data_IF_519034991387
#
_entry.id   IF_519034991387
#
_cell.length_a   1.000
_cell.length_b   1.000
_cell.length_c   1.000
_cell.angle_alpha   90.00
_cell.angle_beta   90.00
_cell.angle_gamma   90.00
#
_symmetry.space_group_name_H-M   'P 1'
#
loop_
_entity.id
_entity.type
_entity.pdbx_description
1 polymer ?
#
# COMPACT_ATOMS: atom_id res chain seq x y z
N UNK A 1 -5.29 17.58 7.51
CA UNK A 1 -5.25 16.87 5.50
C UNK A 1 -5.21 15.89 5.76
N UNK A 2 -5.94 15.26 5.01
CA UNK A 2 -6.40 13.72 4.89
C UNK A 2 -5.29 13.32 3.61
N UNK A 3 -4.74 11.68 3.97
CA UNK A 3 -3.76 10.82 2.98
C UNK A 3 -4.49 9.58 3.06
N UNK A 4 -4.01 9.31 1.65
CA UNK A 4 -4.39 7.69 1.51
C UNK A 4 -2.91 6.97 0.75
N UNK A 5 -2.22 6.33 1.59
CA UNK A 5 -1.03 5.32 1.14
C UNK A 5 -1.30 4.16 0.82
N UNK A 6 -1.53 3.70 -0.26
CA UNK A 6 -1.16 2.35 -0.97
C UNK A 6 0.31 1.93 -0.22
N UNK A 7 0.32 0.42 -0.13
CA UNK A 7 1.37 -0.87 0.10
C UNK A 7 0.98 -1.38 -0.45
N UNK A 8 2.35 -2.26 -0.97
CA UNK A 8 2.39 -3.27 -1.90
C UNK A 8 3.76 -4.02 -1.82
N UNK A 9 4.00 -5.44 -1.96
CA UNK A 9 4.88 -6.07 -1.60
C UNK A 9 5.62 -5.39 -3.20
N UNK A 10 7.28 -5.49 -3.31
CA UNK A 10 7.83 -5.18 -4.24
C UNK A 10 7.63 -6.43 -5.30
N UNK A 11 8.26 -6.42 -6.49
CA UNK A 11 8.50 -7.44 -7.61
C UNK A 11 9.29 -8.21 -7.16
N UNK A 12 9.21 -9.58 -7.49
CA UNK A 12 9.49 -10.75 -6.64
C UNK A 12 9.84 -11.28 -5.45
N UNK A 13 8.95 -10.52 -4.57
CA UNK A 13 8.91 -10.82 -3.06
C UNK A 13 7.73 -11.73 -2.90
N UNK A 14 7.93 -12.73 -2.36
CA UNK A 14 6.52 -13.84 -2.30
C UNK A 14 5.84 -12.98 -1.50
N UNK A 15 4.53 -13.40 -2.20
CA UNK A 15 3.22 -12.78 -1.42
C UNK A 15 2.16 -14.13 -1.23
N UNK A 16 2.38 -14.49 -0.23
CA UNK A 16 1.54 -15.91 0.39
C UNK A 16 0.24 -15.37 0.42
N UNK A 17 -0.54 -14.47 0.74
CA UNK A 17 -2.07 -14.09 0.69
C UNK A 17 -2.59 -13.62 -0.68
N UNK A 18 -1.61 -13.46 -1.11
CA UNK A 18 -1.70 -12.95 -3.22
C UNK A 18 -1.64 -14.26 -4.03
N UNK A 19 -1.26 -15.00 -3.36
CA UNK A 19 -0.91 -16.65 -4.32
C UNK A 19 -2.36 -17.28 -3.96
N UNK A 20 -2.81 -17.18 -2.37
CA UNK A 20 -3.66 -17.81 -1.90
C UNK A 20 -4.99 -16.95 -2.56
N UNK A 21 -5.52 -15.67 -2.54
CA UNK A 21 -6.34 -15.72 -2.99
C UNK A 21 -6.57 -15.48 -4.85
N UNK A 22 -5.34 -15.87 -5.63
CA UNK A 22 -5.43 -16.02 -7.32
C UNK A 22 -5.30 -18.00 -6.80
N UNK A 23 -5.42 -18.61 -5.91
CA UNK A 23 -5.27 -19.81 -6.39
C UNK A 23 -6.71 -20.37 -5.82
N UNK A 24 -7.46 -19.73 -5.47
CA UNK A 24 -8.51 -19.98 -4.46
C UNK A 24 -9.85 -19.29 -5.69
N UNK A 25 -9.31 -17.98 -6.83
CA UNK A 25 -9.70 -17.70 -7.52
C UNK A 25 -10.36 -18.76 -8.86
N UNK A 26 -8.72 -19.33 -9.07
CA UNK A 26 -9.06 -19.81 -9.94
C UNK A 26 -9.49 -21.75 -9.38
N UNK A 27 -9.96 -21.79 -8.72
CA UNK A 27 -10.42 -23.14 -8.14
C UNK A 27 -11.98 -22.52 -8.55
N UNK A 28 -12.48 -21.64 -8.55
CA UNK A 28 -13.79 -21.15 -8.37
C UNK A 28 -14.05 -20.78 -9.90
N UNK A 29 -13.14 -20.93 -10.82
CA UNK A 29 -13.25 -20.88 -12.60
C UNK A 29 -13.17 -19.96 -13.18
N UNK A 30 -12.53 -18.82 -12.32
CA UNK A 30 -12.08 -17.43 -12.86
C UNK A 30 -10.53 -18.17 -13.52
N UNK A 31 -9.89 -17.09 -14.52
CA UNK A 31 -8.58 -17.14 -15.79
C UNK A 31 -8.12 -16.04 -14.80
N UNK A 32 -7.44 -16.23 -13.57
CA UNK A 32 -6.48 -15.39 -13.39
C UNK A 32 -4.99 -16.10 -13.31
N UNK A 33 -4.53 -15.23 -13.76
CA UNK A 33 -2.48 -15.37 -13.97
C UNK A 33 -1.85 -15.24 -12.90
N UNK A 34 -2.44 -14.17 -11.81
CA UNK A 34 -1.97 -13.95 -10.88
C UNK A 34 -2.61 -13.01 -9.99
N UNK A 35 -2.14 -12.88 -8.77
CA UNK A 35 -2.83 -11.97 -7.30
C UNK A 35 -1.69 -11.24 -6.71
N UNK A 36 -2.00 -9.77 -6.47
CA UNK A 36 -1.35 -9.78 -5.13
C UNK A 36 -2.18 -8.91 -4.30
N UNK A 37 -2.00 -8.86 -3.14
CA UNK A 37 -2.30 -8.22 -1.68
C UNK A 37 -1.56 -7.48 -0.90
N UNK A 38 -2.09 -5.95 -0.93
CA UNK A 38 -1.47 -4.76 -0.58
C UNK A 38 -2.24 -4.29 0.69
N UNK A 39 -2.23 -3.33 1.06
CA UNK A 39 -3.11 -2.41 2.11
C UNK A 39 -2.99 -0.94 2.03
N UNK A 40 -4.62 -0.45 1.89
CA UNK A 40 -4.70 0.87 2.00
C UNK A 40 -4.19 1.82 3.74
N UNK A 41 -3.78 2.63 3.53
CA UNK A 41 -4.20 3.16 5.03
C UNK A 41 -4.41 4.96 4.84
N UNK A 42 -5.48 4.80 5.31
CA UNK A 42 -6.16 6.66 5.40
C UNK A 42 -5.81 7.34 6.84
N UNK A 43 -4.75 7.88 6.60
CA UNK A 43 -4.33 8.80 7.58
C UNK A 43 -4.99 10.59 7.69
N UNK A 44 -5.48 10.63 9.04
CA UNK A 44 -5.33 12.03 9.18
C UNK A 44 -4.75 13.26 9.72
N UNK A 45 -4.03 13.93 9.13
CA UNK A 45 -2.84 14.62 9.63
C UNK A 45 -3.20 16.55 10.04
N UNK A 46 -2.37 16.45 11.32
CA UNK A 46 -2.57 17.76 11.95
C UNK A 46 -1.32 18.93 11.03
N UNK A 47 -1.36 18.86 9.95
CA UNK A 47 -0.45 19.57 8.70
C UNK A 47 -1.48 20.47 7.76
N UNK A 48 -1.01 21.62 7.52
CA UNK A 48 -1.97 22.26 6.68
C UNK A 48 -1.28 22.22 5.24
N UNK A 49 0.24 22.01 5.20
CA UNK A 49 1.11 22.06 4.25
C UNK A 49 1.77 21.01 3.33
N UNK A 50 1.35 20.50 2.15
CA UNK A 50 1.02 19.35 1.61
C UNK A 50 2.92 19.40 1.52
N UNK A 51 3.58 19.43 1.41
CA UNK A 51 4.68 19.08 1.19
C UNK A 51 5.84 19.16 2.38
N UNK A 52 4.90 19.75 3.71
CA UNK A 52 5.29 18.54 4.64
C UNK A 52 4.85 18.07 5.30
N UNK A 53 3.01 17.71 4.64
CA UNK A 53 2.28 16.12 4.89
C UNK A 53 3.30 15.01 4.11
N UNK A 54 3.64 15.39 3.09
CA UNK A 54 4.20 14.39 1.94
C UNK A 54 6.02 14.07 2.70
N UNK A 55 6.29 15.06 3.24
CA UNK A 55 7.57 14.57 3.95
C UNK A 55 7.71 13.47 5.58
N UNK A 56 6.53 13.71 5.86
CA UNK A 56 6.05 13.24 7.18
C UNK A 56 5.87 11.42 7.18
N UNK A 57 4.90 11.82 5.77
CA UNK A 57 4.62 10.14 5.38
C UNK A 57 5.59 9.26 5.03
N UNK A 58 6.48 10.07 4.50
CA UNK A 58 7.20 8.98 3.91
C UNK A 58 7.97 8.61 5.01
N UNK A 59 8.65 9.52 5.86
CA UNK A 59 9.21 9.36 7.08
C UNK A 59 8.76 7.78 8.05
N UNK A 60 7.26 8.02 7.99
CA UNK A 60 5.97 7.33 8.73
C UNK A 60 6.03 5.76 7.63
N UNK A 61 6.22 5.84 6.47
CA UNK A 61 6.33 4.60 5.72
C UNK A 61 7.99 4.00 5.88
N UNK A 62 8.83 5.07 5.93
CA UNK A 62 10.09 3.92 6.45
C UNK A 62 9.99 3.48 7.70
N UNK A 63 9.36 4.01 9.04
CA UNK A 63 9.72 3.29 10.35
C UNK A 63 8.68 2.83 10.59
N UNK A 64 7.46 2.80 9.85
CA UNK A 64 5.99 1.95 10.47
C UNK A 64 5.42 1.37 9.67
N UNK A 65 5.08 2.17 8.68
CA UNK A 65 4.09 1.98 7.25
C UNK A 65 4.09 0.36 6.48
N UNK A 66 5.31 0.85 6.20
CA UNK A 66 5.85 -0.18 5.21
C UNK A 66 6.93 -0.75 5.48
N UNK A 67 7.35 -1.90 5.38
CA UNK A 67 8.76 -2.47 5.27
C UNK A 67 9.55 -2.49 3.78
N UNK A 68 10.20 -1.00 4.07
CA UNK A 68 11.20 -0.99 2.84
C UNK A 68 11.79 -2.11 2.41
N UNK A 69 12.49 -2.88 2.51
CA UNK A 69 12.73 -4.49 2.40
C UNK A 69 11.97 -5.07 1.13
N UNK A 70 11.13 -4.70 1.22
CA UNK A 70 10.09 -5.75 1.09
C UNK A 70 8.63 -5.63 0.79
N UNK A 71 8.40 -4.09 0.90
CA UNK A 71 7.35 -3.69 0.12
C UNK A 71 7.73 -1.45 -0.54
N UNK A 72 6.23 -1.62 -1.52
CA UNK A 72 6.87 0.13 -1.78
C UNK A 72 5.35 0.39 -1.22
N UNK A 73 5.53 1.87 -1.38
CA UNK A 73 4.22 2.32 -0.97
C UNK A 73 3.82 3.61 -1.76
N UNK A 74 3.16 4.74 -1.81
CA UNK A 74 2.58 5.19 -2.79
C UNK A 74 1.15 6.08 -2.37
N UNK A 75 1.67 7.58 -2.22
CA UNK A 75 0.52 8.39 -2.02
C UNK A 75 0.13 8.75 -2.92
N UNK A 76 -1.87 8.05 -2.84
CA UNK A 76 -2.59 8.17 -3.63
C UNK A 76 -3.46 9.53 -3.43
N UNK A 77 -3.60 9.79 -2.41
CA UNK A 77 -4.46 11.00 -2.20
C UNK A 77 -3.66 11.89 -0.94
N UNK A 78 -3.73 13.26 -1.33
CA UNK A 78 -3.25 14.04 -0.31
C UNK A 78 -3.95 15.73 -0.40
N UNK A 79 -4.70 15.91 0.98
CA UNK A 79 -5.43 17.06 0.70
C UNK A 79 -6.74 16.87 1.68
N UNK A 80 -7.81 17.83 1.55
CA UNK A 80 -8.26 17.80 2.37
C UNK A 80 -10.22 17.99 1.55
N UNK A 81 -9.93 17.98 0.76
CA UNK A 81 -11.69 17.31 -0.13
C UNK A 81 -11.09 15.91 -0.45
#
# INVERSE_FOLDING_TARGET
MKATIVVRPKDGILDPQGDAVGHSLRKLGFDVAGARVGRVIDLELDVADADAARAEIERMCGELLANPLIESFEIIRLGDA
#
